data_IF_222249220172
#
_entry.id   IF_222249220172
#
_cell.length_a   1.000
_cell.length_b   1.000
_cell.length_c   1.000
_cell.angle_alpha   90.00
_cell.angle_beta   90.00
_cell.angle_gamma   90.00
#
_symmetry.space_group_name_H-M   'P 1'
#
loop_
_entity.id
_entity.type
_entity.pdbx_description
1 polymer ?
#
# COMPACT_ATOMS: atom_id res chain seq x y z
N UNK A 1 -55.18 39.10 -41.49
CA UNK A 1 -54.76 37.75 -41.51
C UNK A 1 -53.66 37.95 -40.30
N UNK A 2 -54.30 37.47 -39.36
CA UNK A 2 -53.39 36.67 -38.11
C UNK A 2 -52.86 35.49 -38.68
N UNK A 3 -51.50 35.55 -38.44
CA UNK A 3 -50.69 34.01 -38.39
C UNK A 3 -50.33 33.90 -37.36
N UNK A 4 -50.62 32.80 -36.73
CA UNK A 4 -50.08 32.15 -35.45
C UNK A 4 -48.98 31.05 -35.79
N UNK A 5 -48.04 31.32 -35.53
CA UNK A 5 -47.03 30.28 -35.94
C UNK A 5 -46.89 29.43 -35.09
N UNK A 6 -47.18 27.74 -35.35
CA UNK A 6 -47.03 26.72 -34.44
C UNK A 6 -45.62 26.22 -35.07
N UNK A 7 -44.98 25.98 -34.40
CA UNK A 7 -43.27 25.47 -35.13
C UNK A 7 -43.48 23.70 -34.42
N UNK A 8 -43.71 22.54 -35.40
CA UNK A 8 -43.38 21.48 -34.97
C UNK A 8 -42.24 21.16 -35.38
N UNK A 9 -41.05 20.66 -33.96
CA UNK A 9 -40.09 20.39 -34.17
C UNK A 9 -39.80 19.05 -34.91
N UNK A 10 -39.04 18.78 -35.86
CA UNK A 10 -38.75 17.50 -36.03
C UNK A 10 -37.87 16.71 -35.63
N UNK A 11 -38.09 15.30 -34.99
CA UNK A 11 -37.44 14.45 -34.61
C UNK A 11 -37.06 13.04 -35.80
N UNK A 12 -35.77 13.55 -35.90
CA UNK A 12 -35.48 12.15 -36.98
C UNK A 12 -34.69 10.93 -35.97
N UNK A 13 -35.57 9.77 -36.65
CA UNK A 13 -35.35 8.71 -35.72
C UNK A 13 -34.13 8.20 -36.43
N UNK A 14 -33.03 7.80 -35.74
CA UNK A 14 -31.60 7.20 -36.47
C UNK A 14 -31.35 6.01 -35.41
N UNK A 15 -31.35 5.00 -35.43
CA UNK A 15 -30.28 3.93 -34.86
C UNK A 15 -30.49 2.66 -33.51
N UNK A 16 -30.41 1.60 -34.09
CA UNK A 16 -30.46 0.32 -32.38
C UNK A 16 -30.13 1.02 -31.10
N UNK A 17 -31.72 0.67 -30.60
CA UNK A 17 -31.95 0.21 -29.06
C UNK A 17 -31.33 1.63 -28.12
N UNK A 18 -31.68 3.03 -28.27
CA UNK A 18 -31.45 3.84 -26.70
C UNK A 18 -33.08 3.88 -26.37
N UNK A 19 -33.07 4.00 -25.29
CA UNK A 19 -34.58 4.72 -25.17
C UNK A 19 -34.75 6.06 -25.57
N UNK A 20 -35.02 6.04 -26.56
CA UNK A 20 -35.41 7.23 -27.43
C UNK A 20 -36.45 8.02 -26.93
N UNK A 21 -36.56 9.62 -26.12
CA UNK A 21 -37.57 10.25 -25.90
C UNK A 21 -37.63 11.33 -27.15
N UNK A 22 -38.96 11.25 -27.81
CA UNK A 22 -39.40 12.23 -28.54
C UNK A 22 -40.78 12.77 -27.57
N UNK A 23 -40.14 14.33 -28.17
CA UNK A 23 -41.29 15.21 -27.65
C UNK A 23 -41.45 15.95 -28.98
N UNK A 24 -43.07 15.94 -28.84
CA UNK A 24 -43.62 16.63 -29.71
C UNK A 24 -44.35 17.64 -28.52
N UNK A 25 -44.04 19.22 -29.44
CA UNK A 25 -44.46 20.33 -28.27
C UNK A 25 -45.41 21.19 -29.37
N UNK A 26 -46.43 22.14 -28.72
CA UNK A 26 -47.41 23.14 -29.04
C UNK A 26 -47.32 23.96 -28.68
N UNK A 27 -46.29 25.32 -29.25
CA UNK A 27 -46.68 26.12 -28.74
C UNK A 27 -47.20 27.61 -29.21
N UNK A 28 -48.38 28.13 -28.47
CA UNK A 28 -48.84 29.32 -28.53
C UNK A 28 -48.50 31.22 -28.53
N UNK A 29 -48.17 31.32 -29.17
CA UNK A 29 -47.83 33.27 -29.04
C UNK A 29 -48.57 34.09 -29.57
N UNK A 30 -49.05 34.86 -28.83
CA UNK A 30 -50.29 35.69 -29.44
C UNK A 30 -49.00 37.03 -30.03
N UNK A 31 -48.88 37.32 -31.57
CA UNK A 31 -48.76 38.44 -31.89
C UNK A 31 -49.40 39.88 -31.66
N UNK A 32 -49.15 40.68 -31.10
CA UNK A 32 -50.19 42.57 -30.84
C UNK A 32 -49.33 43.08 -32.01
N UNK A 33 -50.40 42.61 -33.29
CA UNK A 33 -50.41 44.02 -34.61
C UNK A 33 -51.97 43.65 -34.69
N UNK A 34 -52.69 44.66 -34.48
CA UNK A 34 -54.12 45.00 -34.85
C UNK A 34 -54.87 44.57 -33.70
N UNK A 35 -55.69 45.45 -33.04
CA UNK A 35 -57.11 45.71 -32.60
C UNK A 35 -58.09 44.24 -32.38
N UNK A 36 -58.01 42.67 -32.44
CA UNK A 36 -58.50 41.64 -32.15
C UNK A 36 -57.64 41.18 -31.42
N UNK A 37 -58.04 40.94 -29.90
CA UNK A 37 -57.80 40.33 -28.61
C UNK A 37 -58.30 39.02 -28.90
N UNK A 38 -57.10 38.04 -29.63
CA UNK A 38 -57.20 36.28 -29.68
C UNK A 38 -57.22 35.79 -28.64
N UNK A 39 -58.18 34.89 -27.70
CA UNK A 39 -58.01 34.37 -26.26
C UNK A 39 -57.87 32.73 -26.76
N UNK A 40 -56.66 32.07 -26.32
CA UNK A 40 -56.86 30.82 -26.64
C UNK A 40 -57.32 29.95 -25.66
N UNK A 41 -58.36 29.17 -26.34
CA UNK A 41 -59.12 28.00 -25.53
C UNK A 41 -58.71 26.67 -25.10
N UNK A 42 -58.11 26.32 -26.14
CA UNK A 42 -57.48 24.37 -26.13
C UNK A 42 -56.36 24.39 -27.08
N UNK A 43 -55.67 23.23 -26.58
CA UNK A 43 -55.04 23.11 -27.51
C UNK A 43 -54.54 21.72 -27.53
N UNK A 44 -54.49 20.65 -28.46
CA UNK A 44 -54.67 19.31 -28.96
C UNK A 44 -53.68 18.84 -29.56
N UNK A 45 -53.15 17.80 -29.36
CA UNK A 45 -52.29 17.10 -30.21
C UNK A 45 -53.27 15.44 -30.42
N UNK A 46 -52.83 15.14 -31.86
CA UNK A 46 -54.11 14.26 -32.39
C UNK A 46 -52.71 13.95 -33.06
N UNK A 47 -53.47 12.19 -33.29
CA UNK A 47 -52.78 11.41 -34.28
C UNK A 47 -53.86 11.16 -35.05
N UNK A 48 -53.53 10.70 -36.97
CA UNK A 48 -54.51 10.68 -37.75
C UNK A 48 -55.28 9.34 -37.62
N UNK A 49 -55.03 8.30 -37.23
CA UNK A 49 -55.13 7.23 -36.60
C UNK A 49 -55.97 6.77 -35.17
N UNK A 50 -55.61 7.32 -34.37
CA UNK A 50 -55.46 7.22 -32.24
C UNK A 50 -55.89 8.15 -32.36
N UNK A 51 -56.35 9.06 -32.92
CA UNK A 51 -57.61 10.63 -32.40
C UNK A 51 -56.79 11.23 -31.39
N UNK A 52 -57.51 11.95 -30.49
CA UNK A 52 -56.78 12.91 -29.02
C UNK A 52 -55.88 12.19 -28.80
N UNK A 53 -54.24 12.72 -28.82
CA UNK A 53 -53.62 12.32 -27.93
C UNK A 53 -52.98 12.52 -26.69
N UNK A 54 -53.37 14.45 -26.54
CA UNK A 54 -53.09 14.78 -25.54
C UNK A 54 -54.19 16.11 -26.23
N UNK A 55 -54.95 16.92 -24.39
CA UNK A 55 -56.03 18.13 -25.02
C UNK A 55 -55.55 18.53 -23.43
N UNK A 56 -55.58 20.20 -23.52
CA UNK A 56 -55.56 21.09 -22.63
C UNK A 56 -56.39 22.20 -22.70
N UNK A 57 -58.07 21.68 -22.00
CA UNK A 57 -58.81 23.61 -22.05
C UNK A 57 -58.25 24.16 -21.15
N UNK A 58 -58.75 25.86 -21.25
CA UNK A 58 -58.08 27.11 -20.71
C UNK A 58 -58.94 26.41 -19.24
N UNK A 59 -58.08 26.86 -18.04
CA UNK A 59 -58.37 26.71 -16.55
C UNK A 59 -58.47 24.97 -16.26
N UNK A 60 -57.79 24.38 -16.45
CA UNK A 60 -58.42 22.50 -16.99
C UNK A 60 -56.90 21.76 -16.75
N UNK A 61 -57.30 21.11 -16.09
CA UNK A 61 -55.63 20.20 -16.69
C UNK A 61 -55.50 19.69 -17.99
N UNK A 62 -54.62 18.65 -17.89
CA UNK A 62 -54.17 18.41 -19.53
C UNK A 62 -55.11 16.96 -19.01
N UNK A 63 -56.00 16.29 -20.22
CA UNK A 63 -56.05 15.24 -20.49
C UNK A 63 -55.31 14.53 -21.80
N UNK A 64 -55.14 13.23 -20.95
CA UNK A 64 -54.18 12.02 -21.90
C UNK A 64 -55.02 10.74 -22.55
N UNK A 65 -54.84 10.75 -23.33
CA UNK A 65 -55.65 9.23 -24.44
C UNK A 65 -54.54 8.01 -23.65
N UNK A 66 -55.55 7.37 -24.17
CA UNK A 66 -55.26 6.01 -23.24
C UNK A 66 -53.65 5.19 -23.47
N UNK A 67 -53.34 5.64 -24.59
CA UNK A 67 -51.81 5.43 -24.78
C UNK A 67 -50.67 5.81 -24.28
N UNK A 68 -50.46 6.81 -23.22
CA UNK A 68 -49.78 7.21 -23.43
C UNK A 68 -49.26 7.79 -21.66
N UNK A 69 -48.19 8.14 -21.38
CA UNK A 69 -47.78 7.73 -20.28
C UNK A 69 -47.37 9.38 -19.81
N UNK A 70 -46.67 10.17 -20.39
CA UNK A 70 -45.98 11.46 -20.09
C UNK A 70 -46.99 12.38 -21.21
N UNK A 71 -47.97 13.34 -20.93
CA UNK A 71 -48.14 14.67 -21.29
C UNK A 71 -48.64 15.72 -20.34
N UNK A 72 -47.86 16.99 -20.76
CA UNK A 72 -47.76 18.18 -19.85
C UNK A 72 -48.16 19.24 -20.44
N UNK A 73 -48.77 20.37 -19.91
CA UNK A 73 -49.30 21.25 -20.03
C UNK A 73 -49.69 22.58 -19.84
N UNK A 74 -49.47 23.47 -20.08
CA UNK A 74 -50.38 24.74 -19.71
C UNK A 74 -50.78 26.01 -20.84
N UNK A 75 -51.77 26.81 -20.04
CA UNK A 75 -52.72 27.42 -20.97
C UNK A 75 -52.62 29.05 -20.09
N UNK A 76 -51.30 29.82 -20.91
CA UNK A 76 -51.36 31.10 -19.52
C UNK A 76 -52.45 32.37 -20.25
N UNK A 77 -52.71 33.20 -19.65
CA UNK A 77 -53.74 34.45 -19.78
C UNK A 77 -52.92 34.89 -19.87
N UNK A 78 -51.27 35.37 -19.52
CA UNK A 78 -50.46 36.64 -19.93
C UNK A 78 -49.45 36.46 -21.33
N UNK A 79 -48.92 37.63 -21.63
CA UNK A 79 -48.11 37.89 -22.76
C UNK A 79 -46.88 37.65 -22.55
N UNK A 80 -46.55 37.15 -21.37
CA UNK A 80 -45.42 37.08 -20.72
C UNK A 80 -44.72 35.05 -21.29
N UNK A 81 -45.27 34.40 -21.50
CA UNK A 81 -45.23 32.97 -21.34
C UNK A 81 -45.85 32.39 -22.27
N UNK A 82 -45.57 31.58 -22.93
CA UNK A 82 -46.21 30.91 -24.41
C UNK A 82 -47.05 29.50 -23.78
N UNK A 83 -47.97 29.72 -24.28
CA UNK A 83 -49.12 28.73 -23.92
C UNK A 83 -48.18 27.09 -24.33
N UNK A 84 -47.87 25.95 -23.81
CA UNK A 84 -48.52 25.18 -24.33
C UNK A 84 -48.30 24.08 -24.00
N UNK A 85 -48.31 22.69 -25.13
CA UNK A 85 -49.05 20.88 -24.53
C UNK A 85 -47.44 20.38 -25.23
N UNK A 86 -47.35 19.49 -24.49
CA UNK A 86 -46.03 18.68 -24.61
C UNK A 86 -46.72 17.04 -24.42
N UNK A 87 -46.17 16.22 -25.38
CA UNK A 87 -46.24 14.47 -24.95
C UNK A 87 -45.06 14.00 -25.03
N UNK A 88 -44.66 13.09 -23.96
CA UNK A 88 -43.01 13.11 -24.19
C UNK A 88 -43.57 10.61 -24.69
N UNK A 89 -42.97 10.49 -25.68
CA UNK A 89 -43.22 9.43 -25.65
C UNK A 89 -41.46 8.21 -25.32
N UNK A 90 -42.03 7.20 -24.69
CA UNK A 90 -40.61 5.99 -24.81
C UNK A 90 -41.23 4.76 -25.56
N UNK A 91 -39.96 4.83 -26.17
CA UNK A 91 -39.72 3.54 -27.12
C UNK A 91 -41.21 3.35 -28.29
N UNK A 92 -41.40 4.12 -29.37
CA UNK A 92 -42.36 4.85 -30.27
C UNK A 92 -42.39 2.78 -31.13
N UNK A 93 -43.43 3.08 -30.84
CA UNK A 93 -43.97 1.40 -31.85
C UNK A 93 -44.38 1.96 -33.30
N UNK A 94 -44.13 1.21 -34.44
CA UNK A 94 -44.86 1.41 -35.86
C UNK A 94 -46.08 1.78 -36.14
N UNK A 95 -47.08 1.36 -35.03
CA UNK A 95 -48.20 1.66 -35.31
C UNK A 95 -48.68 3.07 -34.67
N UNK A 96 -47.41 3.82 -34.36
CA UNK A 96 -47.41 5.34 -33.75
C UNK A 96 -46.75 6.14 -34.82
N UNK A 97 -46.34 5.42 -35.78
CA UNK A 97 -46.06 6.21 -37.01
C UNK A 97 -47.56 6.67 -38.04
N UNK A 98 -47.17 7.93 -38.48
CA UNK A 98 -48.56 8.84 -39.13
C UNK A 98 -48.45 9.99 -39.35
N UNK A 99 -49.69 10.75 -39.27
CA UNK A 99 -49.66 12.09 -39.48
C UNK A 99 -50.05 12.63 -38.05
N UNK A 100 -49.62 13.38 -37.22
CA UNK A 100 -49.70 14.40 -36.29
C UNK A 100 -50.03 15.57 -36.28
N UNK A 101 -51.41 16.16 -35.56
CA UNK A 101 -51.64 17.73 -35.92
C UNK A 101 -51.44 17.95 -34.35
N UNK A 102 -51.11 19.38 -34.04
CA UNK A 102 -51.13 20.48 -33.34
C UNK A 102 -52.05 21.50 -33.58
N UNK A 103 -53.66 21.34 -33.05
CA UNK A 103 -54.60 22.12 -33.10
C UNK A 103 -54.81 22.98 -31.67
N UNK A 104 -54.57 24.22 -32.32
CA UNK A 104 -54.89 25.29 -31.19
C UNK A 104 -56.30 26.18 -31.54
N UNK A 105 -57.25 26.44 -30.95
CA UNK A 105 -58.60 26.35 -30.82
C UNK A 105 -58.42 28.39 -30.19
N UNK A 106 -58.96 29.05 -30.93
CA UNK A 106 -58.36 30.71 -30.65
C UNK A 106 -59.89 31.20 -30.94
N UNK A 107 -60.91 31.91 -29.78
CA UNK A 107 -61.58 33.01 -30.28
C UNK A 107 -61.19 34.81 -29.68
N UNK A 108 -61.55 35.59 -30.61
CA UNK A 108 -61.10 36.64 -31.31
C UNK A 108 -62.30 37.19 -30.01
N UNK A 109 -61.89 38.67 -30.30
CA UNK A 109 -62.82 39.96 -29.60
C UNK A 109 -64.35 39.95 -29.62
N UNK A 110 -64.25 39.68 -31.03
CA UNK A 110 -65.49 39.84 -32.25
C UNK A 110 -66.44 38.35 -31.79
N UNK A 111 -65.99 37.72 -31.22
CA UNK A 111 -67.14 36.74 -31.16
C UNK A 111 -66.73 35.28 -31.69
N UNK A 112 -65.83 35.86 -32.42
CA UNK A 112 -65.61 34.50 -33.46
C UNK A 112 -64.39 33.57 -33.31
N UNK A 113 -65.20 31.96 -33.21
CA UNK A 113 -64.10 31.18 -33.05
C UNK A 113 -62.91 30.89 -34.18
N UNK A 114 -62.09 30.39 -33.74
CA UNK A 114 -60.96 29.79 -35.15
C UNK A 114 -60.02 28.96 -34.96
N UNK A 115 -59.28 28.12 -36.05
CA UNK A 115 -59.18 26.88 -35.31
C UNK A 115 -57.77 26.88 -36.51
N UNK A 116 -56.39 26.44 -35.58
CA UNK A 116 -55.25 26.84 -35.95
C UNK A 116 -54.56 25.26 -36.21
N UNK A 117 -54.08 24.91 -36.66
CA UNK A 117 -53.93 23.41 -37.20
C UNK A 117 -52.40 23.23 -37.87
N UNK A 118 -51.51 22.62 -37.44
CA UNK A 118 -49.80 22.25 -37.91
C UNK A 118 -49.99 20.70 -37.92
N UNK A 119 -49.14 19.76 -38.99
CA UNK A 119 -49.21 18.64 -39.30
C UNK A 119 -47.49 18.37 -38.94
N UNK A 120 -47.20 17.30 -38.33
CA UNK A 120 -45.78 16.74 -38.08
C UNK A 120 -46.09 15.37 -38.61
N UNK A 121 -45.29 14.77 -39.56
CA UNK A 121 -44.73 13.29 -39.78
C UNK A 121 -44.34 13.09 -39.80
N UNK A 122 -44.44 11.49 -38.33
CA UNK A 122 -43.54 10.83 -37.53
C UNK A 122 -43.46 9.56 -38.42
N UNK A 123 -42.69 9.17 -38.84
CA UNK A 123 -42.01 7.89 -39.37
C UNK A 123 -41.13 6.57 -38.55
N UNK A 124 -41.56 5.79 -37.62
CA UNK A 124 -41.07 4.54 -37.26
C UNK A 124 -40.43 3.70 -37.95
N UNK A 125 -39.13 3.76 -38.21
CA UNK A 125 -38.24 3.30 -39.19
C UNK A 125 -37.76 1.67 -38.30
N UNK A 126 -37.80 0.59 -38.94
CA UNK A 126 -36.93 -1.08 -38.31
C UNK A 126 -35.43 -0.45 -38.61
N UNK A 127 -34.85 -1.01 -37.54
CA UNK A 127 -33.34 -0.85 -37.91
C UNK A 127 -33.13 -1.64 -39.33
N UNK A 128 -32.39 -1.24 -40.06
CA UNK A 128 -31.60 -1.65 -41.59
C UNK A 128 -30.50 -2.92 -40.87
N UNK A 129 -30.11 -3.56 -42.10
CA UNK A 129 -29.32 -4.94 -42.18
C UNK A 129 -27.83 -3.72 -41.88
N UNK A 130 -28.01 -2.65 -42.63
CA UNK A 130 -26.90 -1.62 -42.24
C UNK A 130 -26.25 -1.40 -40.63
N UNK A 131 -27.69 -1.13 -40.09
CA UNK A 131 -27.25 -0.47 -38.53
C UNK A 131 -26.85 -1.68 -38.16
N UNK A 132 -27.27 -2.92 -38.33
CA UNK A 132 -27.16 -4.24 -37.66
C UNK A 132 -25.25 -4.71 -38.16
N UNK A 133 -24.49 -4.29 -39.10
CA UNK A 133 -23.33 -4.54 -39.61
C UNK A 133 -22.34 -3.65 -38.64
N UNK A 134 -22.62 -2.02 -38.62
CA UNK A 134 -22.51 -1.16 -37.62
C UNK A 134 -21.94 -1.58 -36.71
N UNK A 135 -22.87 -1.99 -35.56
CA UNK A 135 -22.66 -2.87 -34.21
C UNK A 135 -21.99 -3.93 -34.16
N UNK A 136 -22.32 -5.50 -35.53
CA UNK A 136 -21.20 -6.34 -35.46
C UNK A 136 -19.68 -5.69 -35.61
N UNK A 137 -19.64 -4.63 -36.32
CA UNK A 137 -18.38 -4.27 -36.24
C UNK A 137 -17.68 -3.57 -35.50
N UNK A 138 -18.02 -2.90 -34.80
CA UNK A 138 -17.82 -1.91 -32.94
C UNK A 138 -17.68 -3.16 -32.18
N UNK A 139 -18.65 -4.45 -32.35
CA UNK A 139 -18.32 -5.36 -31.32
C UNK A 139 -17.06 -6.41 -31.54
N UNK A 140 -16.89 -6.56 -33.00
CA UNK A 140 -15.96 -7.36 -33.54
C UNK A 140 -14.35 -6.30 -33.18
N UNK A 141 -14.36 -5.00 -33.27
CA UNK A 141 -13.32 -4.38 -32.53
C UNK A 141 -13.02 -4.49 -30.95
N UNK A 142 -14.22 -4.43 -30.19
CA UNK A 142 -14.37 -4.60 -28.85
C UNK A 142 -13.72 -6.15 -28.14
N UNK A 143 -13.78 -7.23 -29.30
CA UNK A 143 -13.59 -8.48 -28.98
C UNK A 143 -12.13 -8.64 -29.21
N UNK A 144 -11.36 -8.11 -30.68
CA UNK A 144 -9.90 -7.43 -30.77
C UNK A 144 -9.01 -6.88 -29.93
N UNK A 145 -9.68 -6.15 -28.98
CA UNK A 145 -9.00 -5.12 -28.01
C UNK A 145 -9.09 -5.86 -26.74
N UNK A 146 -10.06 -6.82 -26.37
CA UNK A 146 -10.21 -7.52 -25.22
C UNK A 146 -8.99 -8.62 -25.55
N UNK A 147 -9.05 -9.01 -26.76
CA UNK A 147 -8.14 -10.47 -27.33
C UNK A 147 -6.83 -9.80 -26.70
N UNK A 148 -6.49 -8.75 -27.33
CA UNK A 148 -5.03 -7.96 -27.04
C UNK A 148 -4.77 -7.99 -25.67
N UNK A 149 -5.85 -7.43 -24.56
CA UNK A 149 -5.53 -7.57 -23.11
C UNK A 149 -5.53 -8.77 -22.53
N UNK A 150 -5.99 -9.49 -22.85
CA UNK A 150 -6.09 -10.68 -22.71
C UNK A 150 -4.29 -11.30 -22.82
N UNK A 151 -3.90 -11.33 -24.31
CA UNK A 151 -2.37 -11.72 -24.31
C UNK A 151 -1.53 -10.90 -23.34
N UNK A 152 -1.66 -9.41 -23.63
CA UNK A 152 -0.87 -8.84 -21.81
C UNK A 152 -1.00 -9.42 -20.81
N UNK A 153 -1.82 -9.37 -20.41
CA UNK A 153 -2.01 -10.18 -18.92
C UNK A 153 -1.55 -11.79 -18.95
N UNK A 154 -1.61 -12.49 -19.51
CA UNK A 154 -0.84 -13.35 -19.61
C UNK A 154 0.51 -13.65 -19.70
N UNK A 155 0.78 -12.64 -20.83
CA UNK A 155 2.46 -12.53 -20.79
C UNK A 155 2.72 -11.94 -19.61
N UNK A 156 2.06 -10.98 -18.62
CA UNK A 156 2.08 -10.12 -17.21
C UNK A 156 2.37 -11.62 -16.51
N UNK A 157 1.07 -12.45 -15.98
CA UNK A 157 1.38 -13.43 -15.01
C UNK A 157 1.91 -14.08 -15.54
N UNK A 158 2.66 -14.83 -16.55
CA UNK A 158 4.19 -15.64 -17.06
C UNK A 158 5.37 -15.20 -16.15
N UNK A 159 5.60 -13.66 -16.42
CA UNK A 159 6.36 -12.74 -15.90
C UNK A 159 6.38 -12.84 -14.35
N UNK A 160 5.11 -12.36 -13.47
CA UNK A 160 5.27 -12.17 -12.27
C UNK A 160 5.30 -14.16 -11.54
N UNK A 161 5.10 -14.85 -12.32
CA UNK A 161 5.36 -16.23 -11.82
C UNK A 161 7.05 -16.59 -11.63
N UNK A 162 7.46 -16.08 -13.15
CA UNK A 162 8.76 -16.19 -13.15
C UNK A 162 9.72 -15.68 -12.20
N UNK A 163 8.95 -14.47 -11.39
CA UNK A 163 9.67 -13.39 -10.84
C UNK A 163 9.38 -14.29 -8.88
N UNK A 164 8.04 -14.93 -8.65
CA UNK A 164 7.86 -15.72 -7.43
C UNK A 164 8.79 -16.97 -7.11
N UNK A 165 8.85 -17.63 -8.23
CA UNK A 165 10.46 -18.66 -8.06
C UNK A 165 11.78 -18.08 -8.15
N UNK A 166 12.08 -17.03 -8.87
CA UNK A 166 13.04 -16.81 -8.39
C UNK A 166 13.22 -16.27 -6.83
N UNK A 167 12.37 -15.39 -6.52
CA UNK A 167 11.99 -14.69 -4.74
C UNK A 167 11.84 -16.07 -3.91
N UNK A 168 11.67 -17.18 -4.14
CA UNK A 168 11.24 -18.15 -3.38
C UNK A 168 12.41 -19.08 -3.36
N UNK A 169 13.47 -19.35 -4.59
CA UNK A 169 14.81 -19.66 -4.25
C UNK A 169 15.58 -18.69 -3.53
N UNK A 170 15.65 -17.29 -3.86
CA UNK A 170 16.51 -16.58 -2.82
C UNK A 170 16.03 -17.01 -0.91
N UNK A 171 14.67 -16.91 -0.93
CA UNK A 171 14.32 -17.26 0.27
C UNK A 171 15.40 -18.46 1.26
N UNK A 172 15.06 -19.67 0.18
CA UNK A 172 15.53 -21.08 0.35
C UNK A 172 17.10 -20.84 1.00
N UNK A 173 17.73 -19.91 -0.17
CA UNK A 173 19.14 -19.55 0.49
C UNK A 173 19.55 -18.70 1.55
N UNK A 174 18.80 -17.75 1.68
CA UNK A 174 18.59 -17.12 2.89
C UNK A 174 18.64 -17.74 4.23
N UNK A 175 17.84 -18.54 4.23
CA UNK A 175 17.51 -19.98 5.04
C UNK A 175 18.49 -20.89 5.48
N UNK A 176 19.54 -20.90 4.44
CA UNK A 176 19.88 -22.21 4.88
C UNK A 176 21.34 -21.17 5.19
N UNK A 177 21.78 -19.73 4.79
CA UNK A 177 22.82 -18.99 5.21
C UNK A 177 22.57 -18.81 6.73
N UNK A 178 21.14 -18.40 7.13
CA UNK A 178 20.96 -18.12 8.55
C UNK A 178 21.01 -19.47 9.21
N UNK A 179 20.66 -20.78 9.18
CA UNK A 179 21.12 -22.00 9.99
C UNK A 179 22.72 -22.28 9.90
N UNK A 180 23.32 -21.79 8.99
CA UNK A 180 24.65 -22.28 9.00
C UNK A 180 25.26 -21.07 9.95
N UNK A 181 25.08 -19.92 10.09
CA UNK A 181 25.26 -18.77 10.95
C UNK A 181 24.89 -19.03 12.26
N UNK A 182 23.98 -19.83 12.77
CA UNK A 182 22.83 -20.31 13.71
C UNK A 182 23.94 -21.31 14.20
N UNK A 183 24.49 -22.14 13.66
CA UNK A 183 25.66 -23.28 14.16
C UNK A 183 26.81 -22.38 14.56
N UNK A 184 27.49 -21.57 13.57
CA UNK A 184 28.78 -21.16 13.99
C UNK A 184 28.68 -20.51 15.30
N UNK A 185 27.48 -19.77 15.47
CA UNK A 185 27.38 -19.08 17.28
C UNK A 185 27.37 -19.69 18.19
N UNK A 186 26.51 -20.90 17.35
CA UNK A 186 26.71 -22.03 18.21
C UNK A 186 27.75 -22.50 19.31
N UNK A 187 29.12 -23.08 17.87
CA UNK A 187 30.31 -23.18 18.19
C UNK A 187 31.13 -21.98 19.13
N UNK A 188 30.89 -21.20 18.39
CA UNK A 188 31.80 -19.82 18.95
C UNK A 188 31.14 -19.87 20.85
N UNK A 189 30.31 -20.10 20.92
CA UNK A 189 29.87 -19.82 22.46
C UNK A 189 30.05 -21.06 23.48
N UNK A 190 30.17 -22.63 22.78
CA UNK A 190 30.83 -23.68 23.31
C UNK A 190 32.48 -23.25 23.71
N UNK A 191 32.86 -22.42 22.20
CA UNK A 191 34.46 -22.22 22.52
C UNK A 191 34.91 -21.17 23.44
N UNK A 192 33.90 -20.33 23.58
CA UNK A 192 34.27 -18.96 24.68
C UNK A 192 34.15 -19.96 26.20
N UNK A 193 33.43 -20.46 26.37
CA UNK A 193 32.68 -21.45 27.57
C UNK A 193 34.03 -22.26 27.92
N UNK A 194 34.49 -23.02 27.36
CA UNK A 194 35.82 -23.62 27.71
C UNK A 194 36.87 -22.56 27.68
N UNK A 195 37.37 -21.80 27.29
CA UNK A 195 38.06 -20.82 27.48
C UNK A 195 37.72 -20.31 28.70
N UNK A 196 36.93 -20.08 29.37
CA UNK A 196 36.38 -19.17 30.50
C UNK A 196 36.72 -20.14 31.48
N UNK A 197 37.02 -21.75 31.83
CA UNK A 197 37.19 -22.55 32.26
C UNK A 197 38.64 -22.92 32.41
N UNK A 198 39.04 -22.37 31.46
CA UNK A 198 40.86 -23.21 30.98
C UNK A 198 41.15 -21.83 31.70
N UNK A 199 41.03 -20.76 31.85
CA UNK A 199 41.10 -19.32 32.83
C UNK A 199 41.04 -19.41 33.92
N UNK A 200 40.25 -19.90 34.15
CA UNK A 200 39.68 -20.08 35.90
C UNK A 200 40.45 -21.27 36.04
N UNK A 201 40.78 -22.21 35.80
CA UNK A 201 42.01 -23.40 36.14
C UNK A 201 43.52 -22.68 36.59
N UNK A 202 43.93 -22.21 35.06
CA UNK A 202 44.99 -21.05 34.82
C UNK A 202 44.87 -19.93 36.08
N UNK A 203 44.20 -19.68 36.94
CA UNK A 203 43.97 -18.65 38.10
C UNK A 203 44.41 -19.51 39.20
N UNK A 204 43.75 -20.51 39.23
CA UNK A 204 44.03 -21.67 40.48
C UNK A 204 45.07 -22.22 40.50
N UNK A 205 45.94 -22.67 39.15
CA UNK A 205 47.18 -22.34 38.89
C UNK A 205 48.64 -21.36 39.84
N UNK A 206 47.91 -20.11 39.28
CA UNK A 206 48.85 -19.49 39.23
C UNK A 206 48.50 -18.89 40.89
N UNK A 207 47.90 -18.97 42.02
CA UNK A 207 47.75 -19.18 43.31
C UNK A 207 48.34 -20.34 44.15
N UNK A 208 48.36 -21.09 43.62
CA UNK A 208 49.67 -22.12 44.25
C UNK A 208 50.74 -21.81 43.91
N UNK A 209 50.87 -21.68 42.84
CA UNK A 209 52.35 -21.43 42.60
C UNK A 209 53.03 -20.11 43.20
N UNK A 210 51.80 -19.50 43.58
CA UNK A 210 52.03 -17.90 44.02
C UNK A 210 52.55 -18.52 45.67
N UNK A 211 51.69 -19.03 46.25
CA UNK A 211 51.96 -19.50 47.84
C UNK A 211 53.05 -20.94 47.65
N UNK A 212 53.44 -21.45 46.77
CA UNK A 212 54.92 -22.38 46.77
C UNK A 212 55.70 -21.30 46.55
N UNK A 213 56.11 -20.74 46.33
CA UNK A 213 56.95 -19.30 46.07
C UNK A 213 57.40 -18.76 47.41
N UNK A 214 56.19 -18.32 47.88
CA UNK A 214 56.41 -17.84 49.54
C UNK A 214 57.24 -18.93 50.75
N UNK A 215 56.76 -20.23 50.17
CA UNK A 215 57.25 -21.25 51.08
C UNK A 215 58.50 -21.69 50.61
N UNK A 216 58.98 -21.21 49.37
CA UNK A 216 60.58 -21.42 49.32
C UNK A 216 61.24 -20.14 49.54
N UNK A 217 60.91 -19.18 49.38
CA UNK A 217 61.13 -17.61 50.31
C UNK A 217 61.84 -18.16 51.31
N UNK A 218 60.88 -18.39 52.25
CA UNK A 218 60.71 -18.75 53.60
C UNK A 218 62.02 -19.73 53.98
N UNK A 219 61.84 -21.11 53.21
CA UNK A 219 62.61 -21.70 53.21
C UNK A 219 64.18 -21.50 53.39
N UNK A 220 65.01 -20.78 52.00
CA UNK A 220 65.92 -19.75 51.58
C UNK A 220 65.84 -18.86 52.66
N UNK A 221 65.54 -17.98 53.39
CA UNK A 221 65.28 -17.28 54.24
C UNK A 221 66.16 -18.31 55.70
N UNK A 222 65.67 -19.23 55.91
CA UNK A 222 65.67 -20.38 56.73
C UNK A 222 67.44 -21.28 57.28
N UNK A 223 67.56 -21.72 55.35
CA UNK A 223 68.99 -22.12 54.98
C UNK A 223 69.81 -20.44 55.13
N UNK A 224 69.66 -19.49 54.75
CA UNK A 224 70.48 -18.21 55.40
C UNK A 224 70.58 -18.08 56.94
N UNK A 225 70.05 -17.88 57.41
CA UNK A 225 70.51 -18.32 59.48
C UNK A 225 70.79 -19.40 59.49
N UNK A 226 70.87 -20.54 59.36
CA UNK A 226 71.92 -21.38 59.01
C UNK A 226 73.17 -21.32 58.70
N UNK A 227 73.70 -21.00 57.75
CA UNK A 227 74.88 -20.64 57.59
C UNK A 227 75.42 -19.77 57.95
N UNK A 228 74.75 -18.44 58.27
CA UNK A 228 75.05 -17.76 59.42
C UNK A 228 75.83 -18.20 60.64
N UNK A 229 75.06 -18.83 60.89
CA UNK A 229 75.61 -19.73 62.49
C UNK A 229 76.47 -20.73 62.52
N UNK A 230 76.41 -21.48 61.00
CA UNK A 230 77.54 -22.44 61.20
C UNK A 230 78.86 -21.65 60.42
N UNK A 231 78.83 -20.17 60.23
CA UNK A 231 79.82 -19.47 59.87
C UNK A 231 80.59 -18.44 61.41
N UNK A 232 79.58 -18.31 61.94
CA UNK A 232 80.20 -17.82 63.73
C UNK A 232 80.80 -19.10 64.71
N UNK A 233 79.96 -20.27 64.11
CA UNK A 233 80.92 -21.42 64.85
C UNK A 233 82.04 -21.61 64.25
N UNK A 234 81.96 -21.83 62.76
CA UNK A 234 83.88 -21.78 62.31
C UNK A 234 84.21 -20.80 62.62
N UNK A 235 84.16 -19.81 62.78
CA UNK A 235 84.96 -18.40 63.13
C UNK A 235 85.26 -18.82 65.02
N UNK A 236 84.47 -19.38 65.49
CA UNK A 236 84.50 -19.63 67.04
C UNK A 236 85.82 -20.77 67.13
N UNK A 237 85.76 -21.79 66.33
CA UNK A 237 86.82 -23.04 65.85
C UNK A 237 87.96 -22.71 65.50
N UNK A 238 87.83 -21.90 64.78
CA UNK A 238 89.43 -21.26 64.46
C UNK A 238 89.71 -20.31 64.92
N UNK A 239 89.78 -19.45 66.21
CA UNK A 239 89.65 -18.84 67.63
C UNK A 239 90.47 -19.51 68.59
N UNK A 240 89.10 -20.56 68.88
CA UNK A 240 90.32 -22.19 70.02
C UNK A 240 91.33 -22.53 69.30
N UNK A 241 91.24 -23.36 67.75
CA UNK A 241 92.30 -23.71 67.36
C UNK A 241 93.65 -22.68 67.64
N UNK A 242 93.72 -21.21 67.08
CA UNK A 242 94.78 -20.73 67.33
C UNK A 242 95.61 -20.66 68.57
N UNK A 243 94.40 -20.44 69.63
CA UNK A 243 94.85 -20.33 70.96
C UNK A 243 95.36 -21.74 71.80
N UNK A 244 95.24 -22.66 70.64
CA UNK A 244 95.48 -24.16 71.03
C UNK A 244 97.31 -24.18 70.40
N UNK A 245 97.16 -23.51 69.28
CA UNK A 245 98.52 -23.61 69.03
C UNK A 245 99.46 -23.20 69.64
N UNK A 246 99.39 -21.60 69.92
CA UNK A 246 100.05 -20.18 70.98
C UNK A 246 99.94 -21.21 72.27
N UNK A 247 99.20 -21.70 72.86
CA UNK A 247 99.63 -23.23 74.30
C UNK A 247 100.01 -23.84 74.05
N UNK A 248 100.36 -24.78 72.76
CA UNK A 248 101.02 -25.86 72.03
C UNK A 248 102.53 -24.96 72.04
N UNK A 249 102.78 -24.37 71.66
CA UNK A 249 103.99 -23.42 71.39
C UNK A 249 104.82 -22.63 72.79
N UNK A 250 103.70 -22.38 73.58
CA UNK A 250 104.19 -22.03 74.82
C UNK A 250 105.14 -23.36 75.74
N UNK A 251 104.28 -24.10 75.96
CA UNK A 251 104.68 -25.90 76.18
C UNK A 251 105.50 -25.89 75.96
N UNK A 252 106.17 -26.07 74.70
CA UNK A 252 107.45 -26.38 73.72
C UNK A 252 108.20 -25.60 74.30
N UNK A 253 108.20 -24.42 74.41
CA UNK A 253 109.34 -23.81 74.76
C UNK A 253 109.58 -24.01 76.96
N UNK A 254 108.67 -24.20 77.42
CA UNK A 254 108.69 -24.49 78.80
C UNK A 254 109.31 -25.67 79.09
N UNK A 255 109.18 -26.89 78.04
CA UNK A 255 110.06 -28.57 77.96
C UNK A 255 111.15 -27.89 77.54
N UNK A 256 111.36 -26.94 76.60
CA UNK A 256 112.70 -27.02 76.16
C UNK A 256 113.73 -25.98 76.59
N UNK A 257 113.27 -25.23 78.24
CA UNK A 257 113.96 -24.65 78.91
C UNK A 257 114.41 -25.56 79.97
N UNK A 258 112.97 -26.39 80.02
CA UNK A 258 113.53 -27.35 81.48
C UNK A 258 114.54 -28.97 80.95
N UNK A 259 114.65 -28.89 79.68
CA UNK A 259 115.38 -29.56 78.80
C UNK A 259 116.78 -29.24 79.63
N UNK A 260 117.14 -27.98 78.62
CA UNK A 260 118.50 -27.17 79.14
C UNK A 260 118.76 -26.87 80.40
N UNK A 261 118.26 -26.54 81.48
CA UNK A 261 118.30 -27.07 82.90
C UNK A 261 118.74 -27.85 83.40
N UNK A 262 118.46 -29.16 83.49
CA UNK A 262 117.97 -30.56 83.33
C UNK A 262 119.88 -30.85 82.91
N UNK A 263 120.43 -30.42 80.70
CA UNK A 263 121.42 -30.76 80.70
C UNK A 263 122.80 -29.99 81.43
N UNK A 264 122.24 -28.48 82.08
CA UNK A 264 123.41 -27.64 82.70
C UNK A 264 123.69 -28.01 83.91
N UNK A 265 122.65 -29.39 84.65
CA UNK A 265 122.71 -30.11 85.81
C UNK A 265 123.69 -31.12 85.72
N UNK A 266 123.12 -31.73 84.52
CA UNK A 266 124.43 -32.93 84.61
C UNK A 266 125.50 -32.87 83.89
N UNK A 267 126.22 -31.97 83.39
CA UNK A 267 127.63 -31.34 82.87
C UNK A 267 128.39 -30.74 84.15
N UNK A 268 128.05 -30.94 85.34
CA UNK A 268 128.69 -30.27 86.68
C UNK A 268 129.26 -32.01 86.96
#
# INVERSE_FOLDING_TARGET
SASGEIQPETAINKGLKLIFLILLYNTYAALKHQRNETSLQSLYILHEANGVIANINKGQPVVQGSNLKNAEGEIFDNESKDSYLQVTWSSLKFSESGKYFCEANVKHSDGRAERLSEMLILAVVSPTVDDLVKVVEKLLGQVDGDTKHIQENNQSIKNIKEELKIKEQNIISITADLNSTQQIISSMKEDITQNQQNISSMKEDLIINQENLKNVKEDLNIQQRNILSLEKDFHTHQQNFSNFQENLEIVLSNFSTALIEVKNQTDK
#
